data_IF_649481443388
#
_entry.id   IF_649481443388
#
_cell.length_a   1.000
_cell.length_b   1.000
_cell.length_c   1.000
_cell.angle_alpha   90.00
_cell.angle_beta   90.00
_cell.angle_gamma   90.00
#
_symmetry.space_group_name_H-M   'P 1'
#
loop_
_entity.id
_entity.type
_entity.pdbx_description
1 polymer ?
#
# COMPACT_ATOMS: atom_id res chain seq x y z
N UNK A 1 10.20 29.23 -5.09
CA UNK A 1 8.85 28.03 -4.73
C UNK A 1 9.96 27.40 -4.69
N UNK A 2 10.13 26.59 -3.14
CA UNK A 2 11.17 25.61 -2.41
C UNK A 2 11.70 24.36 -3.56
N UNK A 3 12.77 24.07 -3.86
CA UNK A 3 12.62 23.10 -5.33
C UNK A 3 12.97 21.72 -4.19
N UNK A 4 11.62 21.79 -3.39
CA UNK A 4 11.67 20.33 -2.68
C UNK A 4 11.36 19.37 -3.01
N UNK A 5 11.54 18.26 -2.89
CA UNK A 5 11.07 16.73 -3.63
C UNK A 5 9.85 16.34 -3.27
N UNK A 6 9.18 16.35 -4.19
CA UNK A 6 7.78 16.31 -4.14
C UNK A 6 7.41 14.39 -2.94
N UNK A 7 8.23 13.70 -3.01
CA UNK A 7 8.28 12.75 -2.74
C UNK A 7 9.90 12.17 -1.89
N UNK A 8 10.08 11.84 -1.08
CA UNK A 8 11.09 11.99 -0.02
C UNK A 8 10.72 10.15 0.22
N UNK A 9 12.28 10.09 0.70
CA UNK A 9 12.44 8.27 0.75
C UNK A 9 13.21 8.64 1.82
N UNK A 10 13.18 7.44 2.93
CA UNK A 10 14.13 7.51 3.99
C UNK A 10 13.99 5.66 4.81
N UNK A 11 15.63 4.97 4.89
CA UNK A 11 15.63 3.56 4.78
C UNK A 11 15.79 3.25 6.25
N UNK A 12 15.44 2.44 6.54
CA UNK A 12 16.33 1.68 7.87
C UNK A 12 15.85 0.09 8.06
N UNK A 13 16.62 -0.54 8.49
CA UNK A 13 16.42 -1.71 8.70
C UNK A 13 15.41 -2.63 8.28
N UNK A 14 15.67 -2.46 6.99
CA UNK A 14 15.34 -3.38 5.29
C UNK A 14 13.82 -2.29 5.48
N UNK A 15 13.29 -1.34 6.09
CA UNK A 15 12.21 -1.06 5.40
C UNK A 15 12.86 0.89 4.42
N UNK A 16 11.62 0.71 3.95
CA UNK A 16 11.64 1.48 2.76
C UNK A 16 10.29 2.90 3.38
N UNK A 17 10.36 4.03 3.46
CA UNK A 17 9.65 4.85 3.91
C UNK A 17 9.22 6.02 2.48
N UNK A 18 8.54 5.64 2.33
CA UNK A 18 7.46 6.58 0.95
C UNK A 18 7.14 7.87 1.44
N UNK A 19 7.53 8.96 1.57
CA UNK A 19 7.22 10.51 1.78
C UNK A 19 5.91 11.01 0.82
N UNK A 20 4.68 11.34 0.55
CA UNK A 20 4.14 11.90 -0.26
C UNK A 20 4.59 13.33 0.46
N UNK A 21 5.28 13.75 -0.17
CA UNK A 21 5.66 15.51 0.53
C UNK A 21 5.34 17.13 -0.17
N UNK A 22 3.97 17.03 -0.08
CA UNK A 22 3.09 18.38 -0.51
C UNK A 22 1.78 18.79 0.85
N UNK A 23 2.59 18.96 1.91
CA UNK A 23 1.28 19.44 2.63
C UNK A 23 0.67 20.85 2.74
N UNK A 24 1.12 21.30 1.91
CA UNK A 24 0.51 22.90 1.44
C UNK A 24 -1.09 21.99 0.50
N UNK A 25 -1.03 21.28 -0.32
CA UNK A 25 -1.78 20.99 -1.10
C UNK A 25 -2.56 19.56 -0.79
N UNK A 26 -2.36 19.54 1.28
CA UNK A 26 -2.80 17.86 1.30
C UNK A 26 -2.38 17.02 0.67
N UNK A 27 -1.26 17.03 0.63
CA UNK A 27 -0.53 15.48 0.00
C UNK A 27 -1.02 14.82 -1.53
N UNK A 28 -2.11 16.37 -2.39
CA UNK A 28 -2.73 15.71 -3.41
C UNK A 28 -1.30 15.27 -4.74
N UNK A 29 -1.81 14.27 -5.54
CA UNK A 29 -0.81 14.05 -7.05
C UNK A 29 -1.17 14.32 -7.86
N UNK A 30 0.16 14.96 -7.92
CA UNK A 30 0.61 14.98 -9.73
C UNK A 30 1.51 14.99 -10.38
N UNK A 31 1.93 14.57 -11.37
CA UNK A 31 2.65 13.76 -12.09
C UNK A 31 4.17 13.95 -11.64
N UNK A 32 4.36 14.55 -10.85
CA UNK A 32 5.91 14.32 -10.05
C UNK A 32 5.69 13.32 -8.87
N UNK A 33 4.23 13.72 -7.59
CA UNK A 33 4.76 12.82 -6.97
C UNK A 33 3.82 11.27 -7.80
N UNK A 34 3.54 10.91 -8.92
CA UNK A 34 3.39 9.76 -9.77
C UNK A 34 4.63 9.33 -10.09
N UNK A 35 5.66 10.27 -10.22
CA UNK A 35 6.66 9.26 -10.86
C UNK A 35 7.64 9.05 -9.79
N UNK A 36 7.10 10.18 -8.75
CA UNK A 36 8.17 9.57 -7.37
C UNK A 36 7.96 8.19 -6.74
N UNK A 37 6.79 7.93 -6.56
CA UNK A 37 6.21 7.01 -6.22
C UNK A 37 6.55 5.76 -6.93
N UNK A 38 6.30 5.80 -8.17
CA UNK A 38 6.83 5.06 -8.88
C UNK A 38 7.98 4.14 -9.04
N UNK A 39 9.29 5.42 -8.65
CA UNK A 39 10.60 5.14 -8.82
C UNK A 39 11.14 4.40 -7.60
N UNK A 40 10.23 4.87 -6.48
CA UNK A 40 10.40 4.23 -5.41
C UNK A 40 10.01 2.99 -4.88
N UNK A 41 8.78 2.68 -5.47
CA UNK A 41 8.07 1.26 -5.56
C UNK A 41 9.11 0.19 -6.68
N UNK A 42 9.92 1.09 -7.51
CA UNK A 42 10.85 0.34 -8.21
C UNK A 42 12.03 -0.02 -7.69
N UNK A 43 12.64 0.96 -6.87
CA UNK A 43 13.90 0.34 -5.83
C UNK A 43 13.63 -0.49 -4.77
N UNK A 44 12.05 -0.34 -4.09
CA UNK A 44 11.85 -1.48 -3.10
C UNK A 44 11.94 -2.60 -3.49
N UNK A 45 11.23 -2.78 -5.34
CA UNK A 45 11.27 -4.11 -5.67
C UNK A 45 12.83 -4.63 -6.19
N UNK A 46 13.76 -3.83 -6.38
CA UNK A 46 15.14 -4.30 -7.25
C UNK A 46 16.31 -3.91 -5.76
N UNK A 47 15.89 -3.40 -4.79
CA UNK A 47 17.05 -3.35 -3.62
C UNK A 47 16.79 -4.77 -2.97
N UNK A 48 17.48 -5.67 -2.60
CA UNK A 48 17.65 -6.65 -1.91
C UNK A 48 17.79 -6.42 -0.39
N UNK A 49 18.35 -5.44 -0.06
CA UNK A 49 18.43 -4.92 1.50
C UNK A 49 17.13 -4.24 1.73
N UNK A 50 16.34 -3.98 0.87
CA UNK A 50 15.05 -3.72 1.04
C UNK A 50 13.92 -4.66 1.13
N UNK A 51 12.95 -4.80 2.27
CA UNK A 51 12.27 -5.78 2.44
C UNK A 51 10.65 -5.43 2.56
N UNK A 52 10.54 -4.64 2.95
CA UNK A 52 8.85 -3.73 3.21
C UNK A 52 8.83 -2.48 2.89
N UNK A 53 7.98 -1.82 2.18
CA UNK A 53 7.62 -0.55 2.38
C UNK A 53 6.43 0.09 3.40
N UNK A 54 6.28 1.26 3.40
CA UNK A 54 5.78 2.17 3.89
C UNK A 54 5.02 3.45 3.37
N UNK A 55 4.20 3.64 2.94
CA UNK A 55 3.36 4.84 1.86
C UNK A 55 3.27 5.84 3.15
N UNK A 56 3.43 7.06 3.20
CA UNK A 56 2.66 8.05 3.76
C UNK A 56 2.57 9.40 3.44
N UNK A 57 1.84 10.10 3.77
CA UNK A 57 1.77 11.60 3.77
C UNK A 57 2.35 12.63 4.83
N UNK A 58 3.13 13.93 4.55
CA UNK A 58 3.97 14.59 5.10
C UNK A 58 2.77 15.40 5.75
N UNK A 59 3.32 16.33 6.99
CA UNK A 59 2.11 17.55 7.39
C UNK A 59 0.68 16.30 8.38
N UNK A 60 0.71 15.70 8.12
CA UNK A 60 -0.53 14.92 9.30
C UNK A 60 -1.56 14.85 8.57
N UNK A 61 -1.56 14.89 6.64
CA UNK A 61 -2.73 14.38 6.09
C UNK A 61 -2.03 12.79 5.33
N UNK A 62 -2.80 11.84 5.06
CA UNK A 62 -2.07 10.89 3.92
C UNK A 62 -1.98 11.54 2.68
N UNK A 63 -3.18 11.72 2.03
CA UNK A 63 -3.72 12.23 0.69
C UNK A 63 -5.11 12.53 0.35
N UNK A 64 -5.13 13.84 -0.11
CA UNK A 64 -6.44 14.46 -0.47
C UNK A 64 -7.01 13.59 -1.76
N UNK A 65 -6.48 12.90 -2.69
CA UNK A 65 -6.61 12.38 -3.95
C UNK A 65 -5.86 13.45 -5.26
N UNK A 66 -6.37 13.27 -6.19
CA UNK A 66 -5.90 13.91 -7.57
C UNK A 66 -5.79 15.04 -7.02
N UNK A 67 -4.83 16.13 -7.86
CA UNK A 67 -4.20 17.33 -7.69
C UNK A 67 -5.26 17.97 -9.24
N UNK A 68 -6.56 18.88 -8.33
CA UNK A 68 -7.87 19.13 -9.75
C UNK A 68 -6.78 20.35 -10.35
N UNK A 69 -6.15 21.14 -9.92
CA UNK A 69 -5.42 22.38 -10.40
C UNK A 69 -4.49 21.57 -11.64
N UNK A 70 -4.06 20.71 -11.85
CA UNK A 70 -3.07 20.38 -12.51
C UNK A 70 -4.09 19.25 -13.62
N UNK A 71 -5.31 18.82 -12.94
CA UNK A 71 -6.40 18.30 -13.74
C UNK A 71 -6.66 18.87 -14.44
N UNK A 72 -7.23 20.05 -14.57
CA UNK A 72 -7.51 21.42 -15.24
C UNK A 72 -7.08 21.58 -16.04
N UNK A 73 -5.10 21.89 -15.89
CA UNK A 73 -4.56 22.42 -16.82
C UNK A 73 -3.81 20.95 -17.60
N UNK A 74 -4.55 19.97 -17.81
CA UNK A 74 -4.33 19.08 -19.05
C UNK A 74 -3.24 17.33 -18.08
N UNK A 75 -2.95 17.61 -17.18
CA UNK A 75 -2.02 17.23 -16.21
C UNK A 75 -2.63 15.58 -15.94
N UNK A 76 -2.06 14.26 -16.02
CA UNK A 76 -2.83 13.00 -15.31
C UNK A 76 -1.84 12.56 -14.72
N UNK A 77 -2.28 12.34 -13.36
CA UNK A 77 -0.76 11.52 -12.65
C UNK A 77 -1.23 10.06 -13.08
N UNK A 78 -0.98 9.75 -14.23
CA UNK A 78 -0.40 8.37 -14.68
C UNK A 78 0.25 7.89 -15.26
N UNK A 79 1.06 6.74 -14.59
CA UNK A 79 2.34 6.11 -15.10
C UNK A 79 2.01 4.70 -15.58
N UNK A 80 2.36 5.08 -16.43
CA UNK A 80 1.93 3.60 -17.67
C UNK A 80 2.70 2.08 -17.25
N UNK A 81 1.85 0.99 -17.43
CA UNK A 81 1.69 0.11 -16.53
C UNK A 81 1.75 -0.12 -14.99
N UNK A 82 1.58 1.78 -14.06
CA UNK A 82 1.31 1.58 -12.86
C UNK A 82 0.25 1.45 -12.31
N UNK A 83 -0.51 2.80 -13.33
CA UNK A 83 -2.27 3.31 -13.09
C UNK A 83 -1.62 4.63 -12.61
N UNK A 84 -2.86 5.25 -11.96
CA UNK A 84 -2.64 6.53 -11.23
C UNK A 84 -2.09 6.40 -9.76
N UNK A 85 -1.11 7.73 -9.31
CA UNK A 85 -0.27 7.39 -8.79
C UNK A 85 0.90 7.11 -8.37
N UNK A 86 1.55 6.14 -9.67
CA UNK A 86 2.17 5.37 -10.28
C UNK A 86 2.04 3.89 -9.03
N UNK A 87 1.46 3.36 -8.84
CA UNK A 87 1.05 2.44 -7.88
C UNK A 87 -0.23 1.76 -8.03
N UNK A 88 -1.53 2.37 -8.84
CA UNK A 88 -2.63 1.78 -8.37
C UNK A 88 -3.17 0.68 -9.20
N UNK A 89 -2.39 0.60 -10.42
CA UNK A 89 -2.58 -0.57 -11.03
C UNK A 89 -1.72 -1.91 -11.09
N UNK A 90 -0.45 -1.18 -10.67
CA UNK A 90 0.71 -2.32 -10.28
C UNK A 90 1.51 -1.67 -8.88
N UNK A 91 1.13 -2.36 -7.74
CA UNK A 91 1.98 -1.93 -6.46
C UNK A 91 3.56 -2.70 -6.70
N UNK A 92 4.26 -2.72 -5.75
CA UNK A 92 5.64 -3.52 -5.50
C UNK A 92 4.93 -4.82 -4.76
N UNK A 93 6.22 -5.57 -5.87
CA UNK A 93 5.68 -7.23 -5.38
C UNK A 93 6.03 -7.56 -3.98
N UNK A 94 7.01 -6.23 -2.79
CA UNK A 94 7.66 -6.75 -1.50
C UNK A 94 6.37 -6.39 -1.14
N UNK A 95 5.90 -6.51 0.25
CA UNK A 95 5.02 -5.88 0.71
C UNK A 95 5.00 -4.75 0.85
N UNK A 96 3.20 -3.62 0.94
CA UNK A 96 3.73 -2.31 1.42
C UNK A 96 2.54 -2.21 2.23
N UNK A 97 2.68 -1.05 3.65
CA UNK A 97 1.75 -0.52 4.31
C UNK A 97 1.38 1.04 3.98
N UNK A 98 0.35 1.63 4.09
CA UNK A 98 -0.27 2.83 4.02
C UNK A 98 -0.28 3.09 5.75
N UNK A 99 0.63 4.11 6.06
CA UNK A 99 0.41 4.79 7.23
C UNK A 99 -0.18 5.86 7.12
N UNK A 100 -1.71 6.42 7.45
CA UNK A 100 -2.31 7.24 7.52
C UNK A 100 -2.60 7.71 8.22
N UNK A 101 -2.64 8.90 8.07
CA UNK A 101 -3.14 10.18 9.10
C UNK A 101 -3.84 10.67 8.36
N UNK A 102 -5.10 11.53 9.09
CA UNK A 102 -5.81 12.51 8.39
C UNK A 102 -6.74 11.66 7.24
N UNK A 103 -6.59 12.58 6.10
CA UNK A 103 -7.52 12.07 5.04
C UNK A 103 -6.74 11.22 4.12
N UNK A 104 -7.27 10.67 3.64
CA UNK A 104 -7.09 9.80 2.74
C UNK A 104 -8.61 9.47 1.56
N UNK A 105 -8.57 10.43 0.87
CA UNK A 105 -9.69 10.54 0.17
C UNK A 105 -9.41 10.34 -1.20
N UNK A 106 -10.66 10.27 -1.71
CA UNK A 106 -10.76 10.15 -3.58
C UNK A 106 -9.33 9.16 -3.71
N UNK A 107 -8.86 9.64 -5.15
CA UNK A 107 -7.10 8.47 -5.34
C UNK A 107 -6.99 8.28 -4.14
N UNK A 108 -6.76 9.41 -2.86
CA UNK A 108 -5.69 8.92 -1.81
C UNK A 108 -6.00 7.55 -0.94
N UNK A 109 -7.79 7.87 -0.93
CA UNK A 109 -7.88 6.57 -0.79
C UNK A 109 -7.84 4.91 -1.35
N UNK A 110 -7.86 5.52 -3.03
CA UNK A 110 -7.55 4.51 -3.92
C UNK A 110 -5.90 3.85 -3.88
N UNK A 111 -5.00 4.72 -3.00
CA UNK A 111 -3.94 5.06 -2.91
C UNK A 111 -3.52 3.80 -2.10
N UNK A 112 -4.35 3.87 -0.61
CA UNK A 112 -3.95 3.33 0.60
C UNK A 112 -4.91 1.83 0.39
N UNK A 113 -5.71 2.05 0.00
CA UNK A 113 -6.27 -0.01 -0.57
C UNK A 113 -5.66 -0.10 -1.82
N UNK A 114 -4.97 0.08 -2.11
CA UNK A 114 -3.35 -0.44 -3.15
C UNK A 114 -2.60 -0.92 -2.58
N UNK A 115 -2.19 -0.63 -1.07
CA UNK A 115 -0.93 -1.18 -0.37
C UNK A 115 -1.88 -2.52 0.50
N UNK A 116 -0.87 -3.03 0.80
CA UNK A 116 -1.80 -4.36 1.46
C UNK A 116 -1.90 -4.77 3.02
N UNK A 117 -1.75 -3.58 3.80
CA UNK A 117 -1.45 -3.39 4.90
C UNK A 117 -2.12 -1.92 5.22
N UNK A 118 -3.14 -1.70 6.06
CA UNK A 118 -3.14 0.06 6.28
C UNK A 118 -3.10 -0.17 7.73
N UNK A 119 -2.07 0.68 8.78
CA UNK A 119 -2.14 1.41 9.82
C UNK A 119 -2.68 2.59 9.51
N UNK A 120 -4.04 3.05 10.91
CA UNK A 120 -4.43 3.89 10.59
C UNK A 120 -4.44 5.16 11.90
N UNK A 121 -4.36 6.65 12.04
CA UNK A 121 -4.45 7.33 13.28
C UNK A 121 -5.80 7.48 13.27
N UNK A 122 -6.88 7.47 14.46
CA UNK A 122 -7.95 7.50 15.11
C UNK A 122 -8.95 8.54 14.29
N UNK A 123 -8.21 9.84 14.26
CA UNK A 123 -8.69 10.93 13.12
C UNK A 123 -8.67 10.70 11.75
N UNK A 124 -8.16 9.54 10.92
CA UNK A 124 -8.23 9.59 9.67
C UNK A 124 -9.90 9.32 9.42
N UNK A 125 -9.73 9.41 7.95
CA UNK A 125 -11.11 9.35 6.93
C UNK A 125 -10.85 8.79 5.81
N UNK A 126 -11.30 7.94 5.59
CA UNK A 126 -11.46 7.28 4.06
C UNK A 126 -12.64 7.68 3.22
N UNK A 127 -12.35 7.77 1.46
CA UNK A 127 -13.80 7.87 1.15
C UNK A 127 -13.23 8.15 -0.22
N UNK A 128 -14.38 7.67 -1.32
CA UNK A 128 -14.13 7.97 -2.55
C UNK A 128 -15.19 9.21 -2.80
N UNK A 129 -15.35 10.29 -2.81
CA UNK A 129 -15.87 11.11 -3.07
C UNK A 129 -16.73 11.90 -4.04
N UNK A 130 -15.61 11.43 -5.05
CA UNK A 130 -15.75 11.69 -6.99
C UNK A 130 -17.35 12.00 -7.18
N UNK A 131 -17.90 11.18 -7.07
CA UNK A 131 -19.86 11.47 -7.61
C UNK A 131 -19.98 12.95 -6.70
N UNK A 132 -19.79 13.00 -5.78
CA UNK A 132 -19.62 14.61 -5.30
C UNK A 132 -19.58 16.01 -6.69
N UNK A 133 -18.61 15.73 -7.64
CA UNK A 133 -17.92 16.27 -8.43
C UNK A 133 -18.26 15.66 -9.80
N UNK A 134 -19.11 14.99 -10.05
CA UNK A 134 -19.29 14.33 -11.21
C UNK A 134 -18.72 13.47 -11.72
N UNK A 135 -17.23 13.25 -11.15
CA UNK A 135 -16.57 12.25 -11.36
C UNK A 135 -16.28 10.67 -11.03
N UNK A 136 -15.58 9.75 -10.88
CA UNK A 136 -15.91 8.47 -10.49
C UNK A 136 -14.57 8.11 -10.26
N UNK A 137 -14.57 7.08 -8.96
CA UNK A 137 -13.12 6.52 -8.80
C UNK A 137 -12.52 5.60 -9.79
N UNK A 138 -11.79 5.95 -10.61
CA UNK A 138 -11.44 5.30 -11.30
C UNK A 138 -10.38 4.77 -11.47
N UNK A 139 -9.38 4.76 -10.10
CA UNK A 139 -8.23 4.07 -9.95
C UNK A 139 -7.89 2.89 -8.89
N UNK A 140 -9.17 2.03 -9.18
CA UNK A 140 -9.04 0.69 -8.36
C UNK A 140 -10.38 0.83 -7.28
N UNK A 141 -10.67 2.24 -6.59
CA UNK A 141 -11.62 2.05 -5.71
C UNK A 141 -12.68 1.03 -5.55
N UNK A 142 -13.76 1.34 -6.69
CA UNK A 142 -14.76 0.04 -7.04
C UNK A 142 -14.91 -0.94 -7.38
N UNK A 143 -12.86 -1.31 -7.41
CA UNK A 143 -13.08 -2.26 -8.04
C UNK A 143 -12.70 -3.27 -6.41
N UNK A 144 -11.99 -2.49 -5.63
CA UNK A 144 -11.05 -3.09 -4.31
C UNK A 144 -11.85 -3.14 -3.47
N UNK A 145 -12.36 -1.94 -3.09
CA UNK A 145 -13.18 -1.96 -1.80
C UNK A 145 -14.10 -2.81 -1.88
N UNK A 146 -14.86 -3.06 -2.81
CA UNK A 146 -16.32 -4.72 -2.75
C UNK A 146 -16.02 -5.89 -1.93
N UNK A 147 -14.29 -6.13 -2.13
CA UNK A 147 -13.59 -7.22 -2.08
C UNK A 147 -12.84 -7.04 -0.62
N UNK A 148 -12.81 -5.76 0.20
CA UNK A 148 -12.21 -5.68 1.35
C UNK A 148 -12.91 -5.13 2.06
N UNK A 149 -13.89 -5.03 2.01
CA UNK A 149 -15.24 -4.46 3.08
C UNK A 149 -16.54 -4.88 2.59
N UNK A 150 -17.73 -5.10 3.33
CA UNK A 150 -18.57 -5.54 2.76
C UNK A 150 -19.72 -4.17 2.19
N UNK A 151 -19.93 -5.26 1.06
CA UNK A 151 -20.48 -5.04 -0.16
C UNK A 151 -21.72 -3.65 -0.15
N UNK A 152 -22.59 -3.85 0.83
CA UNK A 152 -23.29 -2.74 1.21
C UNK A 152 -22.58 -1.38 1.33
N UNK A 153 -21.41 -1.68 2.50
CA UNK A 153 -20.77 -0.47 3.12
C UNK A 153 -19.71 0.15 1.44
N UNK A 154 -19.08 -1.21 1.04
CA UNK A 154 -18.57 0.04 -0.85
C UNK A 154 -19.84 0.81 -1.25
N UNK A 155 -21.05 0.24 -1.29
CA UNK A 155 -21.81 0.92 -2.37
C UNK A 155 -22.23 2.06 -1.98
N UNK A 156 -22.48 1.97 -0.32
CA UNK A 156 -22.70 3.73 0.49
C UNK A 156 -21.55 4.88 0.08
N UNK A 157 -20.35 4.44 0.50
CA UNK A 157 -19.12 4.96 -0.13
C UNK A 157 -19.75 5.98 -1.38
N UNK A 158 -19.33 4.70 -1.96
CA UNK A 158 -19.19 4.73 -3.71
C UNK A 158 -21.03 6.03 -4.06
N UNK A 159 -21.59 5.61 -3.53
CA UNK A 159 -22.86 6.49 -3.75
C UNK A 159 -23.31 7.79 -3.69
N UNK A 160 -22.61 7.75 -2.16
CA UNK A 160 -23.22 8.95 -1.52
C UNK A 160 -22.28 9.86 -1.43
N UNK A 161 -20.62 9.81 -1.68
CA UNK A 161 -19.35 10.31 -1.58
C UNK A 161 -19.21 10.47 0.25
N UNK A 162 -19.59 9.92 0.97
CA UNK A 162 -19.45 10.43 2.55
C UNK A 162 -17.93 9.78 2.81
N UNK A 163 -17.80 10.22 3.96
CA UNK A 163 -16.70 9.89 4.25
C UNK A 163 -16.67 8.80 5.66
N UNK A 164 -15.80 7.93 5.50
CA UNK A 164 -15.85 6.75 6.78
C UNK A 164 -14.71 7.02 8.13
N UNK A 165 -14.54 6.84 8.82
CA UNK A 165 -14.08 7.49 10.07
C UNK A 165 -13.19 6.01 10.56
N UNK A 166 -12.04 6.37 10.95
CA UNK A 166 -11.49 5.44 11.39
C UNK A 166 -12.10 3.80 12.11
N UNK A 167 -12.55 4.19 12.80
CA UNK A 167 -13.03 3.06 14.05
C UNK A 167 -14.16 2.05 12.95
N UNK A 168 -14.80 3.18 12.04
CA UNK A 168 -15.63 2.15 11.35
C UNK A 168 -15.43 1.37 10.39
N UNK A 169 -14.28 2.07 9.51
CA UNK A 169 -13.04 1.44 8.75
C UNK A 169 -12.47 0.08 9.44
N UNK A 170 -11.67 0.50 10.75
CA UNK A 170 -11.34 -1.06 11.44
C UNK A 170 -12.48 -1.73 11.84
N UNK A 171 -13.33 -1.65 12.26
CA UNK A 171 -14.99 -2.21 12.22
C UNK A 171 -15.45 -3.21 10.63
N UNK A 172 -14.60 -2.52 9.98
CA UNK A 172 -14.92 -3.37 8.84
C UNK A 172 -14.06 -4.02 7.99
N UNK A 173 -12.88 -4.19 8.64
CA UNK A 173 -12.06 -4.71 8.34
C UNK A 173 -10.78 -4.21 7.42
N UNK A 174 -11.04 -3.04 7.17
CA UNK A 174 -10.11 -2.37 6.14
C UNK A 174 -9.21 -1.98 6.54
N UNK A 175 -8.86 -1.27 7.92
CA UNK A 175 -7.78 -1.30 8.74
C UNK A 175 -7.07 -2.26 9.19
N UNK A 176 -5.66 -2.36 9.38
CA UNK A 176 -5.14 -3.78 10.10
C UNK A 176 -4.66 -3.23 11.44
N UNK A 177 -4.47 -1.81 12.16
CA UNK A 177 -4.52 -1.52 13.61
C UNK A 177 -4.53 0.30 13.42
N UNK A 178 -5.54 0.16 14.64
CA UNK A 178 -5.49 1.77 14.84
C UNK A 178 -4.31 2.86 16.14
N UNK A 179 -4.08 3.70 15.85
CA UNK A 179 -3.08 4.12 17.04
C UNK A 179 -3.83 5.64 16.92
N UNK A 180 -2.90 6.21 18.29
CA UNK A 180 -3.43 7.59 18.32
C UNK A 180 -2.73 8.09 17.14
N UNK A 181 -3.25 9.43 17.06
CA UNK A 181 -2.96 10.42 16.06
C UNK A 181 -1.27 11.00 16.32
N UNK A 182 -0.65 11.23 15.08
CA UNK A 182 0.72 11.29 14.91
C UNK A 182 1.60 10.44 15.02
N UNK A 183 0.93 8.91 15.27
CA UNK A 183 1.77 7.76 15.52
C UNK A 183 1.52 6.82 14.24
N UNK A 184 0.59 7.11 13.55
CA UNK A 184 0.55 6.19 11.85
C UNK A 184 1.80 5.66 11.58
N UNK A 185 2.92 6.45 11.94
CA UNK A 185 3.86 6.30 10.76
C UNK A 185 4.84 5.04 11.57
N UNK A 186 5.15 5.68 13.04
CA UNK A 186 6.01 4.70 14.06
C UNK A 186 5.45 3.36 13.91
N UNK A 187 4.08 3.28 14.33
CA UNK A 187 3.32 2.23 14.00
C UNK A 187 3.13 1.33 12.75
N UNK A 188 3.36 1.57 11.66
CA UNK A 188 3.54 0.95 10.12
C UNK A 188 4.86 0.53 10.38
N UNK A 189 5.50 1.34 11.38
CA UNK A 189 7.51 0.79 10.73
C UNK A 189 7.45 0.03 11.72
N UNK A 190 6.85 -0.04 13.09
CA UNK A 190 7.16 -1.34 13.90
C UNK A 190 6.24 -2.33 13.29
N UNK A 191 5.21 -2.48 12.18
CA UNK A 191 4.58 -3.58 11.82
C UNK A 191 5.08 -4.27 11.16
N UNK A 192 6.21 -2.65 9.84
CA UNK A 192 6.99 -3.36 8.94
C UNK A 192 8.31 -4.30 9.26
N UNK A 193 9.01 -3.88 10.48
CA UNK A 193 10.20 -4.50 10.84
C UNK A 193 9.75 -6.50 11.24
N UNK A 194 8.25 -6.00 11.82
CA UNK A 194 7.57 -7.73 11.88
C UNK A 194 7.68 -8.59 10.85
N UNK A 195 7.50 -7.71 9.71
CA UNK A 195 7.22 -8.61 8.39
C UNK A 195 8.56 -8.72 8.08
N UNK A 196 9.52 -7.58 7.99
CA UNK A 196 11.26 -7.40 7.55
C UNK A 196 11.81 -9.00 7.96
N UNK A 197 11.68 -9.32 9.38
CA UNK A 197 12.24 -10.54 10.24
C UNK A 197 11.97 -11.78 9.46
N UNK A 198 10.58 -12.04 8.97
CA UNK A 198 10.42 -13.44 8.05
C UNK A 198 11.01 -13.28 7.13
N UNK A 199 11.07 -14.28 6.52
CA UNK A 199 12.50 -15.00 4.99
C UNK A 199 11.46 -14.23 3.88
N UNK A 200 12.32 -13.35 2.97
CA UNK A 200 11.64 -12.23 2.33
C UNK A 200 11.06 -13.04 0.76
N UNK A 201 11.35 -14.17 0.57
CA UNK A 201 11.09 -15.29 -0.67
C UNK A 201 10.08 -15.65 -0.14
N UNK A 202 9.29 -15.97 0.94
CA UNK A 202 8.27 -16.86 1.32
C UNK A 202 7.53 -15.63 1.71
N UNK A 203 7.57 -14.17 2.29
CA UNK A 203 6.55 -13.22 2.51
C UNK A 203 6.36 -12.89 0.96
N UNK A 204 7.05 -12.90 -0.34
CA UNK A 204 6.42 -11.96 -1.12
C UNK A 204 5.68 -12.96 -2.26
N UNK A 205 6.62 -14.53 -2.09
CA UNK A 205 5.50 -15.47 -2.37
C UNK A 205 3.92 -15.88 -2.29
N UNK A 206 3.81 -15.30 -0.51
CA UNK A 206 2.41 -15.63 0.35
C UNK A 206 1.48 -14.18 -0.19
N UNK A 207 2.21 -13.15 -0.58
CA UNK A 207 1.51 -11.58 -0.76
C UNK A 207 1.52 -12.13 -2.37
N UNK A 208 1.38 -13.18 -3.35
CA UNK A 208 1.65 -13.03 -5.36
C UNK A 208 0.63 -13.83 -4.99
N UNK A 209 0.57 -15.03 -4.37
CA UNK A 209 -0.44 -16.25 -4.05
C UNK A 209 -2.07 -15.28 -3.68
N UNK A 210 -1.99 -14.26 -2.52
CA UNK A 210 -3.01 -14.28 -2.30
C UNK A 210 -3.52 -12.95 -3.47
N UNK A 211 -3.08 -12.15 -3.63
CA UNK A 211 -3.30 -11.58 -4.94
C UNK A 211 -4.45 -12.17 -5.97
N UNK A 212 -3.05 -13.05 -6.39
CA UNK A 212 -3.59 -13.92 -7.77
C UNK A 212 -4.54 -14.85 -7.58
N UNK A 213 -4.73 -15.02 -6.71
CA UNK A 213 -5.95 -16.34 -6.15
C UNK A 213 -7.30 -15.63 -6.14
N UNK A 214 -7.58 -14.30 -6.31
CA UNK A 214 -8.63 -13.91 -6.55
C UNK A 214 -9.21 -14.36 -8.16
N UNK A 215 -7.88 -14.34 -9.05
CA UNK A 215 -8.98 -14.89 -10.54
C UNK A 215 -8.54 -16.28 -10.97
N UNK A 216 -8.07 -17.19 -10.12
CA UNK A 216 -7.91 -18.66 -10.17
C UNK A 216 -10.00 -19.26 -9.85
N UNK A 217 -9.72 -20.24 -10.90
CA UNK A 217 -10.87 -21.23 -10.50
C UNK A 217 -10.64 -22.53 -9.60
N UNK A 218 -11.60 -22.81 -8.99
CA UNK A 218 -11.15 -23.89 -7.99
C UNK A 218 -10.10 -24.89 -8.59
N UNK A 219 -10.10 -25.13 -9.75
CA UNK A 219 -9.67 -26.13 -10.51
C UNK A 219 -8.06 -25.43 -10.92
N UNK A 220 -8.11 -24.55 -11.17
CA UNK A 220 -6.78 -24.10 -11.54
C UNK A 220 -6.04 -23.33 -9.54
N UNK A 221 -6.51 -23.62 -8.43
CA UNK A 221 -5.68 -22.92 -7.83
C UNK A 221 -4.68 -23.56 -7.06
N UNK A 222 -4.75 -24.76 -7.02
CA UNK A 222 -3.74 -25.73 -6.37
C UNK A 222 -2.60 -25.76 -7.18
N UNK A 223 -2.91 -26.50 -8.68
CA UNK A 223 -1.47 -25.97 -9.31
C UNK A 223 -1.35 -24.66 -9.66
N UNK A 224 -1.31 -23.41 -9.81
CA UNK A 224 -1.05 -22.55 -9.42
C UNK A 224 0.06 -22.22 -8.33
N UNK A 225 -0.39 -22.09 -6.99
CA UNK A 225 -0.36 -22.07 -5.65
C UNK A 225 1.16 -22.98 -5.81
N UNK A 226 0.70 -24.21 -6.14
CA UNK A 226 2.15 -25.81 -6.35
C UNK A 226 3.41 -24.96 -7.10
N UNK A 227 2.42 -24.54 -8.09
CA UNK A 227 4.47 -23.75 -9.06
C UNK A 227 4.76 -22.41 -8.44
N UNK A 228 4.17 -21.76 -7.75
CA UNK A 228 4.91 -20.70 -7.04
C UNK A 228 5.91 -20.87 -5.74
N UNK A 229 4.78 -21.56 -5.23
CA UNK A 229 5.50 -22.49 -3.61
C UNK A 229 6.54 -22.95 -3.79
N UNK A 230 6.86 -24.18 -4.57
CA UNK A 230 7.84 -25.11 -5.47
C UNK A 230 8.96 -24.40 -4.90
N UNK A 231 9.51 -23.35 -5.76
CA UNK A 231 11.02 -22.63 -4.97
C UNK A 231 11.24 -22.08 -4.05
N UNK A 232 10.06 -21.70 -2.90
CA UNK A 232 10.33 -21.30 -2.06
C UNK A 232 10.70 -22.24 -0.76
N UNK A 233 10.24 -23.57 -1.19
CA UNK A 233 10.88 -25.23 -0.40
C UNK A 233 12.25 -25.40 -0.83
N UNK A 234 12.62 -24.71 -2.32
CA UNK A 234 13.72 -25.52 -2.51
C UNK A 234 15.32 -24.64 -2.27
N UNK A 235 14.58 -23.54 -1.82
CA UNK A 235 15.43 -22.40 -1.51
C UNK A 235 16.11 -22.20 -0.13
N UNK A 236 17.50 -21.60 -0.65
CA UNK A 236 18.39 -21.50 1.13
C UNK A 236 17.53 -21.05 1.61
N UNK A 237 16.72 -20.41 2.20
CA UNK A 237 15.99 -19.83 3.15
C UNK A 237 15.13 -20.64 3.84
N UNK A 238 14.75 -21.63 2.55
CA UNK A 238 13.84 -22.69 3.61
C UNK A 238 14.71 -23.54 4.44
N UNK A 239 16.07 -24.41 3.65
CA UNK A 239 16.90 -24.61 5.25
C UNK A 239 17.60 -23.83 6.00
N UNK A 240 17.72 -22.46 5.92
CA UNK A 240 18.00 -21.91 6.69
C UNK A 240 17.44 -21.61 8.20
N UNK A 241 15.74 -21.27 7.29
CA UNK A 241 14.98 -21.18 8.52
C UNK A 241 14.14 -22.55 9.31
N UNK A 242 14.37 -23.58 8.84
CA UNK A 242 14.42 -24.78 9.49
C UNK A 242 15.70 -25.05 10.36
N UNK A 243 16.94 -25.01 10.26
CA UNK A 243 17.93 -24.97 11.10
C UNK A 243 18.08 -24.10 12.25
N UNK A 244 17.81 -23.15 11.71
CA UNK A 244 17.79 -21.58 12.88
C UNK A 244 16.55 -22.50 13.85
N UNK A 245 15.17 -22.38 13.37
CA UNK A 245 14.15 -23.12 14.24
C UNK A 245 14.90 -24.12 15.41
N UNK A 246 15.69 -25.28 14.62
CA UNK A 246 15.87 -26.62 15.24
C UNK A 246 17.31 -25.82 16.45
N UNK A 247 17.99 -24.98 15.92
CA UNK A 247 19.50 -24.67 16.67
C UNK A 247 18.57 -23.65 17.88
N UNK A 248 17.20 -22.56 17.63
CA UNK A 248 16.94 -22.04 18.51
C UNK A 248 17.59 -20.80 18.12
N UNK A 249 17.87 -20.08 17.50
CA UNK A 249 18.72 -19.14 16.84
C UNK A 249 17.74 -18.22 15.92
N UNK A 250 18.47 -16.96 15.75
CA UNK A 250 17.60 -16.29 14.43
C UNK A 250 18.16 -16.82 13.02
N UNK A 251 17.23 -16.63 12.36
CA UNK A 251 17.65 -16.80 10.95
C UNK A 251 18.06 -15.33 10.53
N UNK A 252 19.25 -16.52 9.38
CA UNK A 252 20.07 -15.09 8.35
C UNK A 252 19.50 -15.31 7.24
N UNK A 253 18.67 -14.89 6.90
CA UNK A 253 17.92 -14.47 5.65
C UNK A 253 18.26 -14.10 4.27
N UNK A 254 18.70 -15.06 3.33
CA UNK A 254 19.65 -14.57 1.66
C UNK A 254 18.61 -14.00 0.80
N UNK A 255 17.19 -14.72 0.94
CA UNK A 255 16.36 -14.16 -0.23
C UNK A 255 15.83 -14.73 -1.50
N UNK A 256 17.22 -16.05 -1.29
CA UNK A 256 16.86 -16.81 -2.35
C UNK A 256 16.95 -18.63 -2.21
#
# INVERSE_FOLDING_TARGET
MSDEATVLTDEADGVLVITINRPEAKNAVNLSVAQGVAAALERLDSEDSLRVGVLTGAGGTFCAGMDLKAFVSGEFPQIEGRGFGGMTERSADKPLIAAVEGYALAGGCELAIACDLIVAAENAKFGIPEVKRGLVAAAGGLVRLPSQIPYRVAMELALTGEFMGADRAMAMGLINQLTEPGSALDTAKALAQRIAENGPLAVKVSKAIIKASRDWSDDEAWTSQNALTQPVFTSEDAIEGATAFAEKRKPEWKGR
#
